data_IF_874946271523
#
_entry.id   IF_874946271523
#
_cell.length_a   1.000
_cell.length_b   1.000
_cell.length_c   1.000
_cell.angle_alpha   90.00
_cell.angle_beta   90.00
_cell.angle_gamma   90.00
#
_symmetry.space_group_name_H-M   'P 1'
#
loop_
_entity.id
_entity.type
_entity.pdbx_description
1 polymer ?
#
# COMPACT_ATOMS: atom_id res chain seq x y z
N UNK A 1 -21.93 -0.71 -23.59
CA UNK A 1 -21.79 -0.20 -22.39
C UNK A 1 -20.92 1.07 -22.01
N UNK A 2 -20.93 2.02 -21.66
CA UNK A 2 -20.51 3.43 -21.53
C UNK A 2 -19.52 3.34 -20.61
N UNK A 3 -18.34 4.31 -20.71
CA UNK A 3 -17.12 4.25 -19.27
C UNK A 3 -17.41 4.81 -18.58
N UNK A 4 -19.05 5.15 -17.38
CA UNK A 4 -19.33 4.98 -16.27
C UNK A 4 -19.61 3.78 -15.95
N UNK A 5 -20.62 3.02 -16.75
CA UNK A 5 -21.23 1.63 -16.52
C UNK A 5 -20.00 0.37 -16.41
N UNK A 6 -18.97 0.70 -17.23
CA UNK A 6 -17.80 0.07 -17.09
C UNK A 6 -16.91 -0.11 -15.98
N UNK A 7 -16.63 1.59 -15.42
CA UNK A 7 -16.29 1.24 -14.25
C UNK A 7 -17.22 1.36 -12.77
N UNK A 8 -17.81 1.28 -12.97
CA UNK A 8 -19.13 0.66 -11.79
C UNK A 8 -19.11 -0.89 -11.66
N UNK A 9 -19.06 -1.43 -13.21
CA UNK A 9 -18.83 -3.29 -12.85
C UNK A 9 -17.59 -3.69 -12.09
N UNK A 10 -16.55 -2.80 -12.61
CA UNK A 10 -15.05 -3.63 -12.52
C UNK A 10 -15.15 -3.30 -10.38
N UNK A 11 -15.25 -1.54 -10.33
CA UNK A 11 -15.31 -1.25 -9.35
C UNK A 11 -15.76 -2.22 -8.44
N UNK A 12 -17.12 -2.89 -8.49
CA UNK A 12 -17.70 -3.68 -8.03
C UNK A 12 -17.38 -5.31 -7.83
N UNK A 13 -16.75 -5.87 -8.91
CA UNK A 13 -15.74 -6.74 -8.58
C UNK A 13 -14.68 -6.96 -7.69
N UNK A 14 -14.09 -5.41 -8.11
CA UNK A 14 -12.64 -5.40 -6.80
C UNK A 14 -13.17 -5.24 -5.50
N UNK A 15 -14.79 -4.58 -5.20
CA UNK A 15 -14.66 -4.19 -3.99
C UNK A 15 -15.59 -5.91 -3.25
N UNK A 16 -16.14 -6.72 -4.58
CA UNK A 16 -16.20 -8.17 -3.95
C UNK A 16 -15.06 -8.99 -3.63
N UNK A 17 -14.08 -9.18 -4.89
CA UNK A 17 -12.37 -9.76 -4.42
C UNK A 17 -11.97 -9.55 -3.50
N UNK A 18 -11.90 -8.42 -2.98
CA UNK A 18 -10.62 -7.31 -2.35
C UNK A 18 -11.53 -7.03 -1.22
N UNK A 19 -12.11 -7.35 -0.42
CA UNK A 19 -13.10 -6.68 0.38
C UNK A 19 -12.23 -5.99 1.77
N UNK A 20 -10.95 -6.48 1.61
CA UNK A 20 -10.61 -4.85 2.94
C UNK A 20 -8.91 -5.21 2.28
N UNK A 21 -8.59 -4.40 2.16
CA UNK A 21 -7.43 -3.79 1.27
C UNK A 21 -6.70 -3.27 2.72
N UNK A 22 -5.17 -3.98 3.34
CA UNK A 22 -4.21 -3.36 4.30
C UNK A 22 -3.51 -2.34 3.44
N UNK A 23 -2.82 -1.50 4.46
CA UNK A 23 -1.92 -0.81 4.34
C UNK A 23 -0.56 -1.66 4.61
N UNK A 24 0.12 -1.85 2.40
CA UNK A 24 1.15 -3.10 2.74
C UNK A 24 2.52 -2.87 3.17
N UNK A 25 2.84 -1.38 4.06
CA UNK A 25 4.19 -1.14 4.30
C UNK A 25 3.83 -1.27 5.83
N UNK A 26 4.94 -1.74 6.59
CA UNK A 26 4.93 -1.84 7.72
C UNK A 26 5.48 -0.78 8.75
N UNK A 27 4.49 -0.46 9.55
CA UNK A 27 4.60 0.88 10.10
C UNK A 27 4.05 0.60 11.92
N UNK A 28 4.48 1.50 12.67
CA UNK A 28 3.74 1.48 14.17
C UNK A 28 3.04 3.15 14.32
N UNK A 29 3.54 4.42 13.54
CA UNK A 29 3.20 5.60 13.87
C UNK A 29 3.30 6.41 12.16
N UNK A 30 2.40 7.33 12.15
CA UNK A 30 1.99 7.92 10.69
C UNK A 30 3.32 8.72 10.41
N UNK A 31 4.75 8.74 11.03
CA UNK A 31 6.22 9.20 10.92
C UNK A 31 6.61 8.03 9.67
N UNK A 32 6.84 7.22 10.43
CA UNK A 32 7.03 5.73 9.62
C UNK A 32 6.64 5.49 8.33
N UNK A 33 5.28 5.43 8.72
CA UNK A 33 4.70 4.98 7.37
C UNK A 33 5.12 6.26 5.82
N UNK A 34 5.01 7.80 6.51
CA UNK A 34 5.53 8.42 5.75
C UNK A 34 6.56 7.77 5.51
N UNK A 35 7.81 7.60 6.36
CA UNK A 35 9.07 6.92 5.46
C UNK A 35 8.92 6.15 4.18
N UNK A 36 8.72 5.09 4.96
CA UNK A 36 8.53 3.86 4.17
C UNK A 36 7.54 4.29 2.51
N UNK A 37 6.89 5.40 3.07
CA UNK A 37 6.02 5.46 1.39
C UNK A 37 7.35 5.81 0.73
N UNK A 38 8.34 6.99 1.26
CA UNK A 38 9.04 7.76 0.59
C UNK A 38 10.37 6.81 -0.36
N UNK A 39 10.43 5.58 0.76
CA UNK A 39 11.20 4.06 0.08
C UNK A 39 10.35 3.73 -1.23
N UNK A 40 9.29 3.91 -1.20
CA UNK A 40 8.85 2.64 -1.94
C UNK A 40 8.63 3.15 -3.20
N UNK A 41 9.05 4.27 -3.42
CA UNK A 41 9.41 4.89 -4.97
C UNK A 41 10.14 4.13 -5.87
N UNK A 42 9.60 3.34 -6.85
CA UNK A 42 10.21 2.58 -7.86
C UNK A 42 10.77 1.39 -7.32
N UNK A 43 10.36 0.69 -6.08
CA UNK A 43 10.82 -0.30 -5.12
C UNK A 43 9.71 -1.36 -4.54
N UNK A 44 9.96 -2.30 -3.98
CA UNK A 44 8.71 -3.24 -3.41
C UNK A 44 8.48 -3.22 -2.25
N UNK A 45 7.02 -3.13 -2.11
CA UNK A 45 7.13 -3.29 -0.50
C UNK A 45 7.65 -4.21 0.44
N UNK A 46 8.01 -5.64 -0.50
CA UNK A 46 8.96 -6.32 -0.02
C UNK A 46 9.91 -5.85 0.64
N UNK A 47 10.73 -5.39 -0.04
CA UNK A 47 11.78 -4.93 0.29
C UNK A 47 12.06 -3.60 0.88
N UNK A 48 11.10 -3.13 1.05
CA UNK A 48 10.66 -1.50 1.87
C UNK A 48 10.39 -2.62 3.65
N UNK A 49 9.98 -3.06 3.79
CA UNK A 49 9.60 -4.21 4.69
C UNK A 49 10.94 -4.85 5.26
N UNK A 50 11.65 -5.32 4.83
CA UNK A 50 12.87 -6.00 5.03
C UNK A 50 13.95 -4.70 5.51
N UNK A 51 13.62 -3.29 4.88
CA UNK A 51 14.53 -2.43 5.35
C UNK A 51 14.15 -1.40 6.79
N UNK A 52 13.14 -1.01 6.55
CA UNK A 52 12.40 -0.28 7.60
C UNK A 52 12.82 -0.86 8.81
N UNK A 53 12.82 -1.44 9.61
CA UNK A 53 13.12 -1.67 11.11
C UNK A 53 14.69 -1.97 11.41
N UNK A 54 15.29 -1.82 10.38
CA UNK A 54 17.35 -1.74 10.28
C UNK A 54 16.90 0.05 10.48
N UNK A 55 16.47 0.69 9.73
CA UNK A 55 16.29 2.24 9.77
C UNK A 55 16.14 2.79 10.86
N UNK A 56 14.71 2.03 11.56
CA UNK A 56 14.18 2.91 12.41
C UNK A 56 14.81 2.60 13.93
N UNK A 57 15.15 1.28 13.89
CA UNK A 57 15.97 1.04 14.77
C UNK A 57 17.05 1.40 15.57
N UNK A 58 18.03 2.40 14.68
CA UNK A 58 19.27 3.37 14.49
C UNK A 58 18.42 4.72 14.99
N UNK A 59 16.91 5.75 14.90
CA UNK A 59 16.48 6.79 14.85
C UNK A 59 16.21 7.11 16.22
#
# INVERSE_FOLDING_TARGET
MNKNERTSSILKILNQTYPKVPIPLKHKNQFELLIAVLLSAQCTDDRVNKITPLLFAKA
#
